data_IF_947003259079
#
_entry.id   IF_947003259079
#
_cell.length_a   1.000
_cell.length_b   1.000
_cell.length_c   1.000
_cell.angle_alpha   90.00
_cell.angle_beta   90.00
_cell.angle_gamma   90.00
#
_symmetry.space_group_name_H-M   'P 1'
#
loop_
_entity.id
_entity.type
_entity.pdbx_description
1 polymer ?
#
# COMPACT_ATOMS: atom_id res chain seq x y z
N UNK A 1 -25.15 0.43 20.20
CA UNK A 1 -23.93 -0.07 20.05
C UNK A 1 -23.45 -0.08 18.88
N UNK A 2 -22.23 0.16 18.18
CA UNK A 2 -22.09 0.12 17.09
C UNK A 2 -21.64 -1.56 16.85
N UNK A 3 -22.08 -2.45 15.49
CA UNK A 3 -20.93 -3.47 15.13
C UNK A 3 -19.88 -3.54 14.40
N UNK A 4 -18.94 -4.03 14.39
CA UNK A 4 -18.27 -4.18 13.12
C UNK A 4 -17.87 -5.53 12.90
N UNK A 5 -18.28 -5.66 11.48
CA UNK A 5 -17.74 -7.43 11.33
C UNK A 5 -16.53 -7.22 10.49
N UNK A 6 -15.43 -7.72 10.93
CA UNK A 6 -14.26 -8.02 10.24
C UNK A 6 -13.64 -9.24 10.11
N UNK A 7 -13.28 -9.58 8.29
CA UNK A 7 -12.70 -10.90 7.85
C UNK A 7 -11.67 -11.01 8.41
N UNK A 8 -11.11 -11.94 9.52
CA UNK A 8 -9.61 -11.92 9.64
C UNK A 8 -8.73 -13.20 8.74
N UNK A 9 -7.62 -12.79 8.24
CA UNK A 9 -7.16 -13.93 7.48
C UNK A 9 -5.60 -13.91 7.91
N UNK A 10 -5.12 -14.81 8.97
CA UNK A 10 -3.55 -14.71 9.76
C UNK A 10 -2.82 -14.70 7.91
N UNK A 11 -3.17 -15.92 7.06
CA UNK A 11 -2.47 -16.04 6.22
C UNK A 11 -1.13 -16.75 6.47
N UNK A 12 0.29 -16.51 6.13
CA UNK A 12 1.46 -17.20 6.20
C UNK A 12 2.59 -16.60 7.46
N UNK A 13 3.57 -17.82 7.93
CA UNK A 13 4.64 -17.01 8.87
C UNK A 13 4.33 -16.28 9.74
N UNK A 14 4.91 -14.86 9.56
CA UNK A 14 4.61 -13.91 11.31
C UNK A 14 3.08 -13.92 10.77
N UNK A 15 2.20 -13.84 10.19
CA UNK A 15 0.92 -13.32 10.54
C UNK A 15 -0.43 -14.22 11.38
N UNK A 16 0.53 -15.41 11.44
CA UNK A 16 -0.20 -16.76 12.27
C UNK A 16 0.13 -16.11 13.75
N UNK A 17 1.43 -15.46 14.17
CA UNK A 17 1.71 -14.90 15.21
C UNK A 17 1.08 -13.46 15.54
N UNK A 18 1.22 -12.62 14.74
CA UNK A 18 0.51 -11.46 15.27
C UNK A 18 -0.65 -11.14 14.90
N UNK A 19 -1.41 -11.66 13.92
CA UNK A 19 -2.84 -11.65 13.70
C UNK A 19 -3.71 -11.71 14.90
N UNK A 20 -3.50 -12.74 16.02
CA UNK A 20 -4.28 -13.15 17.17
C UNK A 20 -3.85 -12.06 18.17
N UNK A 21 -2.18 -12.05 18.09
CA UNK A 21 -2.07 -10.81 19.15
C UNK A 21 -2.99 -9.51 18.76
N UNK A 22 -2.98 -9.26 17.54
CA UNK A 22 -3.64 -8.02 17.58
C UNK A 22 -4.64 -7.72 17.56
N UNK A 23 -5.69 -8.67 16.92
CA UNK A 23 -7.21 -9.15 17.82
C UNK A 23 -7.54 -9.01 19.66
N UNK A 24 -6.08 -9.73 20.11
CA UNK A 24 -6.83 -9.33 21.60
C UNK A 24 -6.77 -7.70 21.81
N UNK A 25 -5.75 -6.99 21.21
CA UNK A 25 -5.86 -5.86 21.51
C UNK A 25 -7.15 -4.74 20.93
N UNK A 26 -7.38 -5.64 19.42
CA UNK A 26 -9.30 -4.82 19.40
C UNK A 26 -9.94 -5.25 20.06
N UNK A 27 -10.31 -6.59 20.36
CA UNK A 27 -11.02 -6.59 21.63
C UNK A 27 -11.01 -5.53 22.67
N UNK A 28 -9.70 -5.54 23.21
CA UNK A 28 -9.66 -4.12 24.37
C UNK A 28 -10.06 -3.03 23.92
N UNK A 29 -9.61 -2.62 22.78
CA UNK A 29 -10.42 -1.36 22.28
C UNK A 29 -11.49 -1.03 22.22
N UNK A 30 -12.03 -2.43 21.94
CA UNK A 30 -13.82 -2.81 21.68
C UNK A 30 -14.46 -1.91 22.58
N UNK A 31 -14.03 -2.70 23.99
CA UNK A 31 -14.71 -2.73 25.25
C UNK A 31 -14.45 -1.21 25.40
N UNK A 32 -13.44 -0.67 25.37
CA UNK A 32 -13.21 0.79 26.15
C UNK A 32 -13.79 1.87 25.76
N UNK A 33 -13.76 1.54 23.77
CA UNK A 33 -14.61 2.66 23.35
C UNK A 33 -16.28 2.38 22.68
N UNK A 34 -16.86 0.86 23.88
CA UNK A 34 -17.79 0.93 23.91
C UNK A 34 -18.72 0.16 22.15
N UNK A 35 -17.77 -0.02 21.37
CA UNK A 35 -18.45 -0.36 19.97
C UNK A 35 -18.32 -2.47 20.14
N UNK A 36 -19.17 -3.02 19.41
CA UNK A 36 -19.13 -4.53 19.66
C UNK A 36 -18.34 -5.01 18.00
N UNK A 37 -17.16 -6.08 18.02
CA UNK A 37 -16.48 -6.35 17.54
C UNK A 37 -17.15 -7.62 17.06
N UNK A 38 -17.35 -8.39 15.62
CA UNK A 38 -17.56 -9.34 15.37
C UNK A 38 -16.37 -10.07 14.39
N UNK A 39 -15.66 -11.44 14.71
CA UNK A 39 -14.54 -11.32 14.14
C UNK A 39 -14.59 -13.11 13.71
N UNK A 40 -15.03 -12.69 12.45
CA UNK A 40 -14.67 -14.07 11.39
C UNK A 40 -13.23 -14.61 10.75
N UNK A 41 -13.02 -16.07 11.36
CA UNK A 41 -11.65 -16.70 10.59
C UNK A 41 -11.73 -17.16 9.38
N UNK A 42 -10.71 -17.28 8.43
CA UNK A 42 -10.86 -17.62 7.53
C UNK A 42 -9.29 -18.18 7.13
N UNK A 43 -8.95 -19.11 6.75
CA UNK A 43 -7.67 -20.04 6.55
C UNK A 43 -6.92 -19.93 4.70
N UNK A 44 -7.91 -19.60 4.46
CA UNK A 44 -7.38 -19.49 2.84
C UNK A 44 -6.26 -18.08 2.75
N UNK A 45 -6.17 -18.17 1.77
CA UNK A 45 -4.95 -17.24 1.09
C UNK A 45 -3.13 -17.42 1.94
N UNK A 46 -3.23 -18.37 2.14
CA UNK A 46 -2.07 -19.20 2.86
C UNK A 46 -1.54 -20.14 1.81
N UNK A 47 0.04 -20.33 2.06
CA UNK A 47 0.75 -21.57 1.53
C UNK A 47 0.52 -22.59 1.87
N UNK A 48 -0.50 -23.59 3.09
CA UNK A 48 -0.92 -24.27 3.57
C UNK A 48 -2.34 -24.61 3.07
N UNK A 49 -3.28 -23.49 2.64
CA UNK A 49 -5.01 -23.37 2.08
C UNK A 49 -4.10 -23.98 0.42
N UNK A 50 -3.00 -23.22 -0.08
CA UNK A 50 -2.66 -23.96 -1.89
C UNK A 50 -2.19 -24.89 -1.95
N UNK A 51 -1.76 -25.50 -0.59
CA UNK A 51 -0.96 -26.80 -0.63
C UNK A 51 -2.35 -28.16 -0.49
N UNK A 52 -3.27 -27.96 0.40
CA UNK A 52 -4.33 -28.77 0.55
C UNK A 52 -5.50 -28.34 -1.05
N UNK A 53 -5.58 -27.64 -1.47
CA UNK A 53 -6.64 -26.75 -2.56
C UNK A 53 -6.35 -27.11 -3.84
N UNK A 54 -4.75 -26.34 -4.18
CA UNK A 54 -3.97 -25.94 -5.54
C UNK A 54 -4.64 -24.54 -5.69
N UNK A 55 -5.12 -23.83 -5.18
CA UNK A 55 -5.47 -22.27 -4.98
C UNK A 55 -5.65 -21.52 -3.39
N UNK A 56 -5.18 -20.12 -4.54
CA UNK A 56 -4.96 -19.21 -2.60
C UNK A 56 -6.02 -19.36 -1.66
N UNK A 57 -7.67 -19.14 -3.30
CA UNK A 57 -8.82 -19.03 -2.86
C UNK A 57 -9.63 -19.83 -2.69
N UNK A 58 -10.72 -20.06 -1.93
CA UNK A 58 -11.80 -20.70 -2.77
C UNK A 58 -12.71 -19.77 -3.73
N UNK A 59 -13.37 -20.63 -4.40
CA UNK A 59 -14.44 -19.98 -5.59
C UNK A 59 -15.58 -18.83 -4.91
N UNK A 60 -15.79 -19.05 -3.56
CA UNK A 60 -16.87 -18.31 -3.55
C UNK A 60 -16.04 -17.29 -2.26
N UNK A 61 -14.63 -17.29 -2.66
CA UNK A 61 -14.39 -16.02 -1.84
C UNK A 61 -14.93 -14.61 -1.18
N UNK A 62 -14.93 -14.42 -2.68
CA UNK A 62 -15.42 -12.60 -2.47
C UNK A 62 -16.70 -12.86 -1.44
N UNK A 63 -18.18 -13.45 -2.09
CA UNK A 63 -19.17 -13.71 -1.19
C UNK A 63 -19.29 -14.16 0.27
N UNK A 64 -18.00 -14.66 0.98
CA UNK A 64 -17.62 -14.87 1.87
C UNK A 64 -17.28 -13.68 2.49
N UNK A 65 -16.46 -12.86 2.28
CA UNK A 65 -15.68 -11.81 2.91
C UNK A 65 -16.69 -9.84 2.63
N UNK A 66 -17.08 -10.17 1.42
CA UNK A 66 -17.56 -9.03 1.13
C UNK A 66 -18.54 -8.12 2.23
N UNK A 67 -19.44 -9.10 3.20
CA UNK A 67 -19.97 -8.71 3.69
C UNK A 67 -19.53 -7.78 5.13
N UNK A 68 -18.45 -8.19 5.28
CA UNK A 68 -17.60 -7.30 6.72
C UNK A 68 -17.39 -6.38 6.25
N UNK A 69 -17.29 -5.30 7.26
CA UNK A 69 -16.87 -3.88 7.59
C UNK A 69 -15.29 -3.45 7.31
N UNK A 70 -14.52 -4.45 7.38
CA UNK A 70 -13.06 -4.70 6.83
C UNK A 70 -12.50 -6.09 6.66
N UNK A 71 -11.37 -6.08 6.20
CA UNK A 71 -10.47 -7.08 6.25
C UNK A 71 -9.09 -7.07 6.96
N UNK A 72 -9.21 -7.73 8.06
CA UNK A 72 -8.02 -7.99 8.83
C UNK A 72 -6.90 -8.67 8.49
N UNK A 73 -5.65 -7.90 7.86
CA UNK A 73 -5.05 -9.41 6.61
C UNK A 73 -4.07 -9.17 7.34
N UNK A 74 -3.43 -10.68 8.05
CA UNK A 74 -1.79 -10.55 8.29
C UNK A 74 -0.60 -10.20 7.24
N UNK A 75 -0.07 -11.89 7.36
CA UNK A 75 0.99 -11.99 5.86
C UNK A 75 0.50 -12.56 5.15
N UNK A 76 1.25 -13.18 3.62
CA UNK A 76 1.30 -14.01 2.44
C UNK A 76 2.48 -14.02 1.88
N UNK A 77 2.10 -14.95 1.75
CA UNK A 77 3.58 -16.31 0.87
C UNK A 77 4.86 -16.31 2.24
N UNK A 78 5.21 -17.06 1.10
CA UNK A 78 6.41 -18.28 1.90
C UNK A 78 7.81 -18.25 0.59
N UNK A 79 8.41 -17.59 -0.04
CA UNK A 79 9.12 -17.75 -1.34
C UNK A 79 9.73 -19.39 -1.64
N UNK A 80 10.58 -19.70 -0.15
CA UNK A 80 10.92 -21.07 0.04
C UNK A 80 9.85 -21.93 -0.60
N UNK A 81 8.59 -21.75 0.17
CA UNK A 81 7.30 -22.69 -0.67
C UNK A 81 6.88 -22.65 -1.75
N UNK A 82 6.28 -21.30 -2.32
CA UNK A 82 5.54 -21.03 -3.17
C UNK A 82 6.24 -19.74 -3.92
N UNK A 83 6.66 -19.63 -5.49
CA UNK A 83 6.60 -18.48 -5.32
C UNK A 83 5.81 -17.04 -5.86
N UNK A 84 5.92 -16.06 -5.42
CA UNK A 84 5.24 -15.09 -5.09
C UNK A 84 3.88 -14.89 -6.14
N UNK A 85 4.31 -15.40 -7.71
CA UNK A 85 3.12 -15.20 -8.82
C UNK A 85 1.94 -16.27 -8.23
N UNK A 86 2.32 -16.90 -7.16
CA UNK A 86 1.09 -17.83 -7.06
C UNK A 86 0.73 -17.54 -5.68
N UNK A 87 1.35 -16.78 -4.69
CA UNK A 87 0.68 -16.58 -3.42
C UNK A 87 0.50 -14.56 -3.64
N UNK A 88 0.67 -13.94 -3.88
CA UNK A 88 0.48 -12.70 -3.83
C UNK A 88 -0.61 -12.59 -5.12
N UNK A 89 -0.21 -13.07 -6.19
CA UNK A 89 -1.24 -12.98 -7.67
C UNK A 89 -2.58 -14.06 -7.34
N UNK A 90 -2.12 -14.66 -6.55
CA UNK A 90 -3.43 -15.38 -5.98
C UNK A 90 -4.07 -15.22 -5.20
N UNK A 91 -3.51 -14.22 -4.07
CA UNK A 91 -5.07 -13.54 -3.19
C UNK A 91 -4.76 -12.03 -3.09
N UNK A 92 -3.77 -11.48 -2.55
CA UNK A 92 -3.76 -10.38 -2.42
C UNK A 92 -3.75 -9.32 -3.38
N UNK A 93 -3.29 -9.48 -4.26
CA UNK A 93 -4.17 -8.31 -5.82
C UNK A 93 -5.24 -9.01 -5.88
N UNK A 94 -5.75 -10.00 -6.32
CA UNK A 94 -7.51 -10.26 -6.57
C UNK A 94 -8.31 -9.16 -5.35
N UNK A 95 -7.85 -9.40 -4.00
CA UNK A 95 -8.70 -8.31 -3.15
C UNK A 95 -8.27 -6.54 -3.73
N UNK A 96 -7.56 -6.32 -3.79
CA UNK A 96 -7.16 -4.86 -4.43
C UNK A 96 -7.83 -4.78 -5.42
N UNK A 97 -7.79 -5.97 -6.58
CA UNK A 97 -8.76 -5.44 -7.77
C UNK A 97 -10.16 -5.84 -7.70
N UNK A 98 -10.44 -6.35 -6.52
CA UNK A 98 -12.17 -7.34 -6.54
C UNK A 98 -12.64 -5.87 -6.10
N UNK A 99 -12.27 -5.65 -4.72
CA UNK A 99 -12.51 -4.88 -4.11
C UNK A 99 -12.13 -3.25 -4.08
N UNK A 100 -11.62 -2.72 -5.66
CA UNK A 100 -11.43 -1.66 -5.55
C UNK A 100 -10.73 -0.77 -5.08
N UNK A 101 -10.07 -1.50 -3.77
CA UNK A 101 -8.81 -0.95 -2.75
C UNK A 101 -7.78 -0.22 -3.52
N UNK A 102 -8.10 1.47 -4.35
CA UNK A 102 -7.56 2.09 -5.56
C UNK A 102 -6.45 2.95 -3.96
N UNK A 103 -6.32 2.62 -2.61
CA UNK A 103 -5.61 3.70 -2.19
C UNK A 103 -4.46 2.24 -1.18
N UNK A 104 -3.38 2.30 -1.27
CA UNK A 104 -2.71 1.51 -0.52
C UNK A 104 -2.35 2.68 0.69
N UNK A 105 -2.60 3.07 1.51
CA UNK A 105 -2.51 3.91 2.75
C UNK A 105 -1.31 3.59 3.72
N UNK A 106 -0.13 4.36 3.62
CA UNK A 106 1.26 3.85 4.23
C UNK A 106 1.85 5.29 5.39
N UNK A 107 1.38 4.70 6.65
CA UNK A 107 1.93 5.98 7.70
C UNK A 107 3.30 5.65 8.11
N UNK A 108 4.45 6.29 8.18
CA UNK A 108 5.79 6.41 8.26
C UNK A 108 5.80 7.29 9.47
N UNK A 109 6.56 6.60 10.61
CA UNK A 109 6.40 7.37 11.80
C UNK A 109 7.72 6.69 12.89
N UNK A 110 8.61 7.74 13.07
CA UNK A 110 9.60 7.34 13.89
C UNK A 110 9.15 7.29 15.58
N UNK A 111 8.99 6.36 16.18
CA UNK A 111 8.05 5.78 17.57
C UNK A 111 8.86 6.68 18.44
N UNK A 112 8.48 6.72 19.91
CA UNK A 112 9.41 6.88 20.67
C UNK A 112 9.76 4.99 21.33
N UNK A 113 11.07 5.20 21.55
CA UNK A 113 11.66 3.94 21.87
C UNK A 113 12.44 3.41 20.39
N UNK A 114 12.13 3.69 19.51
CA UNK A 114 12.26 3.02 18.27
C UNK A 114 13.90 4.04 17.93
N UNK A 115 15.10 2.95 17.71
CA UNK A 115 16.19 3.62 16.76
C UNK A 115 15.87 4.02 15.58
N UNK A 116 16.27 5.06 15.04
CA UNK A 116 16.04 5.20 13.42
C UNK A 116 17.90 5.12 13.20
N UNK A 117 17.95 4.15 11.90
CA UNK A 117 19.24 4.26 11.33
C UNK A 117 20.10 5.42 10.76
N UNK A 118 19.21 6.55 10.44
CA UNK A 118 19.30 7.69 10.09
C UNK A 118 20.26 8.68 11.24
N UNK A 119 21.19 9.24 11.48
CA UNK A 119 22.17 10.24 12.52
C UNK A 119 21.09 11.22 12.72
N UNK A 120 21.15 11.67 14.17
CA UNK A 120 20.57 12.35 14.65
C UNK A 120 18.52 12.57 15.09
N UNK A 121 18.23 11.48 14.42
CA UNK A 121 16.63 11.76 13.92
C UNK A 121 16.20 11.23 15.82
N UNK A 122 14.92 11.80 15.93
CA UNK A 122 14.40 11.89 17.36
C UNK A 122 12.93 11.61 17.49
N UNK A 123 11.55 11.13 17.94
CA UNK A 123 10.88 10.82 17.90
C UNK A 123 10.24 12.39 17.45
N UNK A 124 9.00 12.43 16.64
CA UNK A 124 8.91 13.36 16.24
C UNK A 124 9.38 14.19 14.74
N UNK A 125 10.64 13.91 14.43
CA UNK A 125 11.43 14.31 12.99
C UNK A 125 10.74 13.67 12.12
N UNK A 126 10.34 12.79 11.84
CA UNK A 126 10.03 12.03 10.86
C UNK A 126 8.24 11.04 11.44
N UNK A 127 7.30 11.67 10.24
CA UNK A 127 5.68 11.50 10.26
C UNK A 127 5.14 12.00 9.11
N UNK A 128 5.65 11.04 8.46
CA UNK A 128 4.72 11.27 7.21
C UNK A 128 3.86 9.94 6.48
N UNK A 129 2.88 10.42 5.67
CA UNK A 129 1.94 8.77 4.84
C UNK A 129 2.08 9.08 3.74
N UNK A 130 2.60 8.10 3.00
CA UNK A 130 2.41 8.11 1.48
C UNK A 130 1.76 7.31 1.46
N UNK A 131 0.72 7.85 0.23
CA UNK A 131 -0.29 7.19 -0.85
C UNK A 131 -0.12 6.69 -1.93
N UNK A 132 -0.30 5.68 -1.93
CA UNK A 132 0.03 4.65 -3.01
C UNK A 132 -1.15 4.34 -4.01
N UNK A 133 -1.01 4.62 -5.29
CA UNK A 133 -2.18 3.95 -6.32
C UNK A 133 -1.96 2.61 -6.32
N UNK A 134 -2.75 1.80 -6.43
CA UNK A 134 -2.71 0.40 -5.92
C UNK A 134 -3.33 -0.39 -6.62
N UNK A 135 -4.26 0.31 -7.67
CA UNK A 135 -4.91 -0.78 -8.88
C UNK A 135 -4.50 -0.91 -10.30
N UNK A 136 -3.65 -0.26 -10.99
CA UNK A 136 -3.25 0.25 -12.12
C UNK A 136 -1.88 0.63 -12.04
N UNK A 137 -1.29 1.40 -13.03
CA UNK A 137 0.18 1.40 -13.15
C UNK A 137 1.36 0.96 -13.28
N UNK A 138 2.28 0.65 -13.22
CA UNK A 138 3.24 -0.38 -13.33
C UNK A 138 2.73 -1.83 -13.11
N UNK A 139 2.56 -1.90 -12.18
CA UNK A 139 1.51 -3.42 -11.76
C UNK A 139 0.69 -3.62 -12.90
N UNK A 140 0.15 -3.16 -13.68
CA UNK A 140 -0.53 -3.61 -14.72
C UNK A 140 -0.71 -5.22 -15.01
N UNK A 141 -1.33 -5.80 -15.60
CA UNK A 141 -1.38 -7.21 -16.07
C UNK A 141 -1.10 -7.48 -17.55
N UNK A 142 -0.54 -6.28 -18.38
CA UNK A 142 -1.24 -5.77 -19.60
C UNK A 142 0.28 -6.18 -20.53
N UNK A 143 0.39 -6.97 -21.15
CA UNK A 143 1.44 -7.44 -21.74
C UNK A 143 2.29 -9.12 -22.41
N UNK A 144 2.87 -9.64 -22.54
CA UNK A 144 3.43 -10.76 -23.08
C UNK A 144 4.48 -11.04 -23.48
N UNK A 145 4.53 -12.20 -23.88
CA UNK A 145 6.19 -12.57 -24.51
C UNK A 145 5.83 -13.26 -26.02
N UNK A 146 6.91 -12.92 -26.67
CA UNK A 146 7.38 -13.46 -27.69
C UNK A 146 8.39 -14.30 -28.10
N UNK A 147 8.34 -15.34 -29.45
CA UNK A 147 9.45 -16.02 -29.25
C UNK A 147 10.13 -16.86 -28.25
N UNK A 148 9.20 -17.36 -27.44
CA UNK A 148 9.72 -17.99 -25.87
C UNK A 148 10.98 -19.22 -26.10
N UNK A 149 11.66 -19.12 -25.33
CA UNK A 149 12.52 -20.32 -25.37
C UNK A 149 13.85 -20.09 -26.38
N UNK A 150 13.73 -18.97 -27.10
CA UNK A 150 14.45 -18.61 -28.29
C UNK A 150 15.04 -17.32 -28.08
N UNK A 151 16.33 -17.50 -29.15
CA UNK A 151 17.60 -15.82 -28.57
C UNK A 151 16.63 -14.84 -28.87
N UNK A 152 15.53 -14.74 -29.69
CA UNK A 152 14.64 -14.07 -30.07
C UNK A 152 13.62 -13.27 -29.33
N UNK A 153 13.63 -14.14 -27.81
CA UNK A 153 12.64 -13.75 -26.79
C UNK A 153 12.75 -12.39 -26.77
N UNK A 154 11.10 -12.28 -26.51
CA UNK A 154 10.84 -10.57 -26.39
C UNK A 154 9.47 -10.80 -25.16
N UNK A 155 10.17 -9.54 -23.83
CA UNK A 155 9.06 -9.95 -23.21
C UNK A 155 8.46 -8.17 -22.51
N UNK A 156 7.19 -8.04 -23.06
CA UNK A 156 6.61 -6.73 -22.64
C UNK A 156 5.74 -6.35 -21.91
N UNK A 157 5.81 -5.79 -21.11
CA UNK A 157 4.85 -5.62 -19.69
C UNK A 157 4.44 -3.74 -20.00
N UNK A 158 3.18 -3.53 -20.02
CA UNK A 158 3.22 -1.89 -20.06
C UNK A 158 2.37 -1.56 -18.62
N UNK A 159 2.55 0.00 -18.98
CA UNK A 159 2.39 0.50 -17.60
C UNK A 159 1.05 1.54 -18.21
N UNK A 160 0.04 1.00 -17.38
CA UNK A 160 -1.04 1.50 -17.84
C UNK A 160 -1.85 2.70 -16.59
N UNK A 161 -2.20 4.30 -16.63
CA UNK A 161 -2.36 5.12 -15.96
C UNK A 161 -3.61 5.95 -16.63
N UNK A 162 -4.74 5.30 -16.01
CA UNK A 162 -5.87 6.19 -16.66
C UNK A 162 -6.11 7.57 -15.82
N UNK A 163 -6.70 8.74 -16.28
CA UNK A 163 -7.26 9.84 -15.67
C UNK A 163 -8.24 9.75 -14.56
N UNK A 164 -8.54 8.24 -14.45
CA UNK A 164 -9.48 8.28 -13.42
C UNK A 164 -8.94 7.74 -12.03
N UNK A 165 -7.89 6.74 -12.36
CA UNK A 165 -6.84 6.20 -11.28
C UNK A 165 -6.01 7.24 -11.08
N UNK A 166 -5.83 8.39 -11.93
CA UNK A 166 -4.48 9.12 -11.28
C UNK A 166 -5.50 10.54 -10.49
N UNK A 167 -6.68 10.58 -10.60
CA UNK A 167 -7.41 12.09 -10.15
C UNK A 167 -8.09 10.98 -8.96
N UNK A 168 -8.10 10.05 -8.74
CA UNK A 168 -8.96 9.67 -7.53
C UNK A 168 -7.57 9.08 -5.95
N UNK A 169 -6.52 8.96 -6.68
CA UNK A 169 -5.08 8.76 -5.81
C UNK A 169 -4.93 10.08 -5.18
N UNK A 170 -4.47 11.03 -6.59
CA UNK A 170 -4.33 12.30 -6.31
C UNK A 170 -5.15 13.15 -5.31
N UNK A 171 -6.34 13.15 -5.23
CA UNK A 171 -7.53 13.80 -4.47
C UNK A 171 -7.76 13.21 -3.56
N UNK A 172 -7.35 12.10 -2.99
CA UNK A 172 -7.76 11.25 -1.72
C UNK A 172 -6.51 11.49 -1.02
N UNK A 173 -4.99 11.66 -1.57
CA UNK A 173 -3.82 12.44 -1.56
C UNK A 173 -3.82 13.74 -0.32
N UNK A 174 -4.59 14.62 -1.91
CA UNK A 174 -4.82 15.84 -0.95
C UNK A 174 -5.76 16.19 -0.21
N UNK A 175 -6.99 15.15 0.27
CA UNK A 175 -7.45 15.23 1.66
C UNK A 175 -7.28 14.61 2.51
N UNK A 176 -6.27 14.03 2.71
CA UNK A 176 -5.11 13.78 3.85
C UNK A 176 -4.31 14.82 4.42
N UNK A 177 -3.90 15.48 3.15
CA UNK A 177 -2.49 16.44 3.47
C UNK A 177 -3.49 17.73 4.23
N UNK A 178 -4.98 17.74 3.57
CA UNK A 178 -5.80 18.85 4.12
C UNK A 178 -6.18 18.66 5.79
N UNK A 179 -6.23 17.59 6.21
CA UNK A 179 -6.51 16.76 7.50
C UNK A 179 -5.13 17.13 8.26
N UNK A 180 -4.25 17.20 7.89
CA UNK A 180 -2.55 16.81 8.87
C UNK A 180 -2.56 18.53 8.79
N UNK A 181 -1.52 19.25 10.10
CA UNK A 181 -1.45 19.84 10.28
C UNK A 181 0.03 20.82 9.46
N UNK A 182 0.27 20.16 8.99
CA UNK A 182 1.71 20.88 8.06
C UNK A 182 1.07 21.30 6.19
N UNK A 183 -0.15 20.57 6.01
CA UNK A 183 -0.73 20.76 4.76
C UNK A 183 0.17 20.93 3.78
N UNK A 184 1.23 20.33 3.44
CA UNK A 184 2.26 19.66 2.23
C UNK A 184 1.74 18.41 1.57
N UNK A 185 1.56 18.66 0.20
CA UNK A 185 1.67 17.15 -0.40
C UNK A 185 2.64 17.47 -1.58
N UNK A 186 3.42 15.99 -1.34
CA UNK A 186 4.54 15.86 -2.51
C UNK A 186 3.90 15.05 -3.12
N UNK A 187 3.99 15.38 -4.97
CA UNK A 187 4.17 14.80 -5.64
C UNK A 187 5.48 13.59 -6.19
N UNK A 188 5.19 12.31 -6.17
CA UNK A 188 6.45 11.42 -6.89
C UNK A 188 6.50 11.44 -8.37
N UNK A 189 7.15 11.38 -9.09
CA UNK A 189 7.12 11.79 -10.59
C UNK A 189 8.55 11.17 -11.55
N UNK A 190 8.45 10.60 -12.62
CA UNK A 190 9.71 10.38 -13.16
C UNK A 190 9.53 10.96 -14.83
N UNK A 191 8.84 11.94 -15.12
CA UNK A 191 8.65 12.49 -16.08
C UNK A 191 9.76 13.30 -16.97
N UNK A 192 10.99 13.19 -16.42
CA UNK A 192 12.56 13.47 -17.33
C UNK A 192 12.74 12.26 -18.06
N UNK A 193 12.66 11.27 -17.66
CA UNK A 193 12.54 9.58 -17.90
C UNK A 193 11.59 9.16 -19.06
N UNK A 194 10.34 8.96 -17.95
CA UNK A 194 9.32 8.06 -18.35
C UNK A 194 8.31 9.04 -19.32
N UNK A 195 9.07 9.31 -20.68
CA UNK A 195 8.18 10.50 -21.33
C UNK A 195 6.47 10.63 -22.06
N UNK A 196 5.78 9.38 -21.57
CA UNK A 196 4.19 9.19 -21.71
C UNK A 196 3.21 9.50 -20.24
N UNK A 197 3.57 8.34 -20.24
CA UNK A 197 3.04 8.49 -18.66
C UNK A 197 2.91 9.50 -17.29
N UNK A 198 4.00 9.75 -17.24
CA UNK A 198 4.56 10.43 -16.06
C UNK A 198 4.45 12.05 -16.33
N UNK A 199 4.58 12.66 -17.49
CA UNK A 199 4.31 13.86 -17.83
C UNK A 199 2.48 14.12 -17.76
N UNK A 200 1.39 13.39 -17.81
CA UNK A 200 0.39 12.80 -17.79
C UNK A 200 0.17 12.85 -16.40
N UNK A 201 0.87 12.05 -15.89
CA UNK A 201 0.66 11.89 -14.11
C UNK A 201 0.95 13.63 -13.18
N UNK A 202 1.97 14.02 -14.01
CA UNK A 202 2.06 15.71 -13.71
C UNK A 202 1.20 16.53 -14.29
N UNK A 203 0.44 16.33 -15.39
CA UNK A 203 -0.87 17.25 -15.43
C UNK A 203 -1.97 16.87 -15.02
N UNK A 204 -1.73 15.80 -14.19
CA UNK A 204 -3.11 15.88 -13.31
C UNK A 204 -3.12 16.58 -12.26
N UNK A 205 -1.77 16.20 -11.79
CA UNK A 205 -1.72 16.79 -10.43
C UNK A 205 -1.43 18.42 -10.34
N UNK A 206 -1.02 19.23 -11.28
CA UNK A 206 -1.38 20.27 -11.45
C UNK A 206 -3.01 20.76 -11.63
N UNK A 207 -3.57 19.92 -12.32
CA UNK A 207 -5.07 20.10 -12.51
C UNK A 207 -5.88 19.87 -11.40
N UNK A 208 -5.53 18.95 -10.11
CA UNK A 208 -6.33 18.92 -8.85
C UNK A 208 -5.59 19.86 -8.18
N UNK A 209 -4.53 19.93 -8.25
CA UNK A 209 -3.97 21.18 -7.24
C UNK A 209 -4.43 22.35 -7.02
N UNK A 210 -5.10 23.03 -7.91
CA UNK A 210 -6.14 24.29 -8.74
C UNK A 210 -7.32 24.16 -7.70
N UNK A 211 -7.81 23.10 -7.20
CA UNK A 211 -9.04 22.71 -6.04
C UNK A 211 -8.37 23.09 -4.36
N UNK A 212 -7.13 22.77 -4.60
CA UNK A 212 -6.60 22.40 -3.05
C UNK A 212 -5.62 23.84 -2.65
N UNK A 213 -5.97 25.03 -2.41
CA UNK A 213 -5.18 26.40 -2.82
C UNK A 213 -4.50 26.18 -1.59
N UNK A 214 -5.07 25.70 -0.62
CA UNK A 214 -4.73 25.69 0.83
C UNK A 214 -3.50 24.49 1.35
N UNK A 215 -3.30 23.65 0.13
CA UNK A 215 -2.15 22.96 0.36
C UNK A 215 -0.76 23.17 -0.06
N UNK A 216 0.15 23.21 0.40
CA UNK A 216 1.38 23.47 -0.05
C UNK A 216 1.90 22.04 -1.42
N UNK A 217 2.35 22.48 -2.14
CA UNK A 217 2.84 21.25 -2.95
C UNK A 217 4.24 21.06 -3.28
N UNK A 218 4.89 20.28 -3.69
CA UNK A 218 5.86 19.83 -4.24
C UNK A 218 5.82 18.77 -5.53
N UNK A 219 6.74 18.88 -5.77
CA UNK A 219 7.25 17.44 -7.21
C UNK A 219 8.72 17.14 -7.30
N UNK A 220 9.36 16.14 -7.02
CA UNK A 220 10.47 15.54 -7.26
C UNK A 220 10.37 14.35 -8.03
N UNK A 221 11.23 14.22 -8.63
CA UNK A 221 12.00 12.49 -9.24
C UNK A 221 11.77 11.56 -8.71
N UNK A 222 11.88 10.71 -8.63
CA UNK A 222 12.04 9.20 -7.72
C UNK A 222 13.08 8.87 -7.33
N UNK A 223 14.19 8.95 -8.53
CA UNK A 223 15.70 9.27 -7.97
C UNK A 223 15.76 10.02 -7.05
N UNK A 224 15.56 11.15 -6.97
CA UNK A 224 15.76 12.55 -5.91
C UNK A 224 15.22 12.47 -4.46
N UNK A 225 14.20 11.95 -4.93
CA UNK A 225 13.27 11.83 -3.87
C UNK A 225 13.38 10.80 -2.72
N UNK A 226 14.23 9.14 -3.24
CA UNK A 226 14.40 8.91 -2.62
C UNK A 226 16.08 9.31 -1.76
N UNK A 227 16.28 10.20 -2.38
CA UNK A 227 18.01 10.68 -1.65
C UNK A 227 17.37 11.65 -0.58
N UNK A 228 16.14 12.18 -1.30
CA UNK A 228 15.59 13.22 0.00
C UNK A 228 14.74 12.74 1.28
N UNK A 229 14.53 11.31 1.12
CA UNK A 229 13.80 10.70 2.25
C UNK A 229 15.13 10.23 2.93
N UNK A 230 16.01 10.08 2.93
CA UNK A 230 17.36 9.74 3.56
C UNK A 230 18.20 11.16 4.43
N UNK A 231 18.11 12.42 3.06
CA UNK A 231 18.98 13.50 3.96
C UNK A 231 18.10 14.61 4.68
N UNK A 232 16.81 14.68 4.43
CA UNK A 232 15.57 15.65 4.50
C UNK A 232 14.03 14.67 4.76
N UNK A 233 14.42 13.65 5.88
CA UNK A 233 12.88 12.99 6.02
C UNK A 233 11.79 14.09 6.78
N UNK A 234 12.25 14.86 7.05
CA UNK A 234 11.17 15.85 8.03
C UNK A 234 10.92 16.66 6.84
N UNK A 235 11.22 16.74 5.78
CA UNK A 235 10.63 17.91 4.51
C UNK A 235 9.05 17.61 4.25
N UNK A 236 8.80 15.97 4.54
CA UNK A 236 7.51 15.47 3.99
C UNK A 236 6.48 15.24 5.03
N UNK A 237 5.58 15.03 4.27
CA UNK A 237 4.24 15.50 5.14
C UNK A 237 2.94 14.39 4.68
N UNK A 238 2.65 14.81 3.43
CA UNK A 238 2.16 13.75 2.55
C UNK A 238 2.40 13.52 1.03
N UNK A 239 3.02 12.10 0.92
CA UNK A 239 3.62 12.15 -0.51
C UNK A 239 2.33 11.28 -1.52
N UNK A 240 2.32 11.62 -2.43
CA UNK A 240 1.33 10.69 -3.36
C UNK A 240 2.17 10.20 -5.28
N UNK A 241 2.30 8.37 -4.78
CA UNK A 241 2.66 7.86 -5.75
C UNK A 241 2.24 7.11 -6.46
N UNK A 242 2.49 6.72 -7.78
CA UNK A 242 2.34 6.12 -8.78
C UNK A 242 2.24 3.99 -7.53
N UNK A 243 1.74 3.15 -8.43
CA UNK A 243 2.18 2.41 -7.80
C UNK A 243 3.50 1.51 -7.67
N UNK A 244 3.92 1.26 -8.32
CA UNK A 244 5.58 1.40 -8.21
C UNK A 244 6.17 2.28 -7.63
N UNK A 245 6.38 3.26 -7.57
CA UNK A 245 7.02 4.14 -6.89
C UNK A 245 6.31 4.46 -5.70
N UNK A 246 5.36 4.43 -5.14
CA UNK A 246 4.96 4.05 -3.50
C UNK A 246 5.48 2.75 -3.25
N UNK A 247 5.37 1.33 -3.49
CA UNK A 247 5.92 0.69 -3.11
C UNK A 247 7.39 1.08 -2.38
N UNK A 248 8.25 0.96 -3.42
CA UNK A 248 9.72 1.52 -2.91
C UNK A 248 9.81 2.70 -1.79
N UNK A 249 9.07 3.30 -2.13
CA UNK A 249 8.43 4.82 -0.60
C UNK A 249 8.01 3.47 0.73
N UNK A 250 7.49 3.09 0.04
CA UNK A 250 6.58 2.18 1.59
C UNK A 250 7.62 1.45 2.20
N UNK A 251 8.69 1.05 1.31
CA UNK A 251 9.49 0.20 2.46
C UNK A 251 10.35 1.10 2.84
N UNK A 252 11.18 2.32 1.83
CA UNK A 252 12.27 3.22 2.16
C UNK A 252 11.73 4.05 3.47
N UNK A 253 10.62 4.88 3.44
CA UNK A 253 9.93 5.14 4.83
C UNK A 253 10.59 4.49 5.81
N UNK A 254 9.78 3.41 6.59
CA UNK A 254 10.18 2.49 7.24
C UNK A 254 11.70 2.29 7.42
N UNK A 255 12.20 1.92 6.80
CA UNK A 255 13.61 1.44 6.97
C UNK A 255 14.17 3.05 7.31
N UNK A 256 13.96 4.45 6.86
CA UNK A 256 14.34 5.02 7.58
C UNK A 256 13.91 5.68 8.83
N UNK A 257 13.41 4.86 9.45
CA UNK A 257 12.37 5.09 10.99
C UNK A 257 12.73 4.09 11.86
N UNK A 258 13.18 2.40 11.23
CA UNK A 258 13.38 1.31 11.89
C UNK A 258 12.71 0.43 12.02
N UNK A 259 11.25 1.15 11.54
CA UNK A 259 9.52 0.49 11.95
C UNK A 259 9.63 -0.64 10.70
N UNK A 260 10.28 -0.94 9.43
CA UNK A 260 9.83 -2.19 8.48
C UNK A 260 8.99 -3.16 9.07
N UNK A 261 8.93 -3.78 10.49
CA UNK A 261 8.61 -4.52 10.85
C UNK A 261 7.47 -4.28 11.53
N UNK A 262 6.95 -3.15 12.09
CA UNK A 262 5.54 -2.64 12.45
C UNK A 262 5.33 -1.83 11.68
N UNK A 263 5.65 -1.03 10.74
CA UNK A 263 4.71 0.29 9.75
C UNK A 263 3.68 -0.30 9.64
N UNK A 264 2.57 0.29 10.03
CA UNK A 264 1.36 -0.25 9.26
C UNK A 264 0.66 -0.30 7.63
N UNK A 265 0.07 -0.79 7.24
CA UNK A 265 -0.44 -0.44 6.08
C UNK A 265 -2.26 -0.79 6.33
N UNK A 266 -2.85 0.02 5.17
CA UNK A 266 -4.18 -0.06 4.81
C UNK A 266 -4.62 -0.18 3.09
N UNK A 267 -5.11 -1.14 2.85
CA UNK A 267 -5.78 -0.92 1.17
C UNK A 267 -7.07 -0.57 1.47
N UNK A 268 -7.67 0.48 0.81
CA UNK A 268 -8.64 1.33 0.76
C UNK A 268 -9.62 1.69 -0.86
N UNK A 269 -10.93 1.21 -0.54
CA UNK A 269 -11.59 1.84 -1.45
C UNK A 269 -12.84 2.79 -1.34
#
# INVERSE_FOLDING_TARGET
MKTYNIASIAGDGIGKEVVPVAQKILKKISEQHQFKLVIDEFDFSSCDYYEKHGKMLPDDWKEKIEKHDAIFFGAVGMPERYPDHITLWGSLIKFRREFDQYINLRPVKLFPGVKSPLADKTPGDIDMIIVRENTEGEYSSVGGRMYEGTEREIVLQETIMSKHGIDRVQKFAFEIAKSRKRKKLTSATKSNGISITMPYWDERFDANKKNYTEIETDQFHIDILVARFVLNPEWFDVVVASNLFGDILSDLGPACTGTIGIAPSANIN
#
